data_IF_698016745861
#
_entry.id   IF_698016745861
#
_cell.length_a   1.000
_cell.length_b   1.000
_cell.length_c   1.000
_cell.angle_alpha   90.00
_cell.angle_beta   90.00
_cell.angle_gamma   90.00
#
_symmetry.space_group_name_H-M   'P 1'
#
loop_
_entity.id
_entity.type
_entity.pdbx_description
1 polymer ?
#
# COMPACT_ATOMS: atom_id res chain seq x y z
N UNK A 1 -11.99 1.05 -16.47
CA UNK A 1 -12.40 -0.25 -15.88
C UNK A 1 -11.63 0.01 -14.29
N UNK A 2 -10.31 0.82 -14.70
CA UNK A 2 -9.45 0.88 -13.12
C UNK A 2 -9.53 1.75 -12.70
N UNK A 3 -10.34 3.19 -13.38
CA UNK A 3 -10.79 4.41 -13.16
C UNK A 3 -11.46 4.51 -11.60
N UNK A 4 -10.72 5.54 -10.76
CA UNK A 4 -11.44 5.52 -9.36
C UNK A 4 -11.56 4.40 -8.71
N UNK A 5 -10.74 2.94 -8.93
CA UNK A 5 -10.63 1.81 -7.90
C UNK A 5 -9.66 2.47 -6.76
N UNK A 6 -9.41 1.70 -5.66
CA UNK A 6 -8.94 1.92 -4.76
C UNK A 6 -7.56 0.95 -4.95
N UNK A 7 -6.29 1.59 -4.96
CA UNK A 7 -5.40 0.69 -5.23
C UNK A 7 -3.81 1.36 -4.23
N UNK A 8 -3.23 -0.12 -3.82
CA UNK A 8 -2.32 0.48 -2.67
C UNK A 8 -1.27 -0.73 -3.20
N UNK A 9 0.10 -0.32 -3.06
CA UNK A 9 1.42 -1.01 -3.26
C UNK A 9 1.92 -1.13 -2.03
N UNK A 10 2.39 -2.58 -1.70
CA UNK A 10 3.20 -3.17 -0.72
C UNK A 10 4.35 -3.89 -1.24
N UNK A 11 5.08 -3.81 -0.69
CA UNK A 11 6.47 -4.47 -0.91
C UNK A 11 7.54 -4.97 -0.01
N UNK A 12 7.93 -5.94 0.11
CA UNK A 12 8.56 -6.80 1.15
C UNK A 12 9.77 -6.75 0.11
N UNK A 13 11.13 -6.70 0.94
CA UNK A 13 12.31 -6.74 0.44
C UNK A 13 13.43 -6.95 1.17
N UNK A 14 14.63 -7.42 0.81
CA UNK A 14 15.35 -8.26 1.56
C UNK A 14 16.56 -7.25 1.80
N UNK A 15 16.95 -5.66 0.70
CA UNK A 15 17.98 -4.94 0.79
C UNK A 15 17.36 -3.57 0.40
N UNK A 16 18.15 -2.69 -0.27
CA UNK A 16 17.55 -1.27 -0.61
C UNK A 16 16.67 -1.86 -2.23
N UNK A 17 16.46 -0.82 -2.32
CA UNK A 17 15.48 -0.50 -4.30
C UNK A 17 14.19 -0.60 -3.80
N UNK A 18 13.21 -0.84 -2.84
CA UNK A 18 12.16 -1.24 -2.23
C UNK A 18 11.59 0.17 -2.64
N UNK A 19 11.77 1.57 -2.59
CA UNK A 19 11.45 2.69 -2.80
C UNK A 19 11.13 2.62 -4.42
N UNK A 20 11.94 1.99 -5.63
CA UNK A 20 11.43 1.98 -6.89
C UNK A 20 10.41 1.19 -7.56
N UNK A 21 11.09 -0.09 -7.16
CA UNK A 21 9.53 -1.02 -7.09
C UNK A 21 8.43 -0.53 -6.54
N UNK A 22 7.92 -0.27 -5.27
CA UNK A 22 6.78 0.88 -4.72
C UNK A 22 6.33 2.14 -6.06
N UNK A 23 7.26 3.18 -6.35
CA UNK A 23 7.13 3.76 -7.09
C UNK A 23 6.20 3.60 -8.58
N UNK A 24 6.90 2.30 -9.04
CA UNK A 24 6.79 1.90 -9.88
C UNK A 24 5.35 1.87 -10.06
N UNK A 25 4.91 0.90 -9.22
CA UNK A 25 3.62 0.30 -8.89
C UNK A 25 2.82 1.74 -8.94
N UNK A 26 2.49 2.58 -7.88
CA UNK A 26 1.75 3.84 -7.60
C UNK A 26 1.85 4.37 -9.12
N UNK A 27 2.96 4.70 -9.91
CA UNK A 27 2.79 4.96 -11.03
C UNK A 27 1.99 4.36 -12.15
N UNK A 28 1.52 3.26 -11.99
CA UNK A 28 0.45 2.71 -13.03
C UNK A 28 -0.90 2.95 -12.15
N UNK A 29 -0.70 3.11 -10.75
CA UNK A 29 -1.99 3.61 -10.12
C UNK A 29 -2.80 4.52 -10.63
N UNK A 30 -1.50 5.52 -10.69
CA UNK A 30 -1.96 7.45 -10.90
C UNK A 30 -2.37 7.62 -12.75
N UNK A 31 -1.37 6.63 -13.47
CA UNK A 31 -2.26 6.45 -14.89
C UNK A 31 -3.25 6.18 -15.35
N UNK A 32 -3.89 5.11 -14.27
CA UNK A 32 -4.81 4.35 -14.30
C UNK A 32 -6.23 5.06 -13.83
N UNK A 33 -5.89 6.26 -13.30
CA UNK A 33 -6.48 7.09 -12.57
C UNK A 33 -7.39 6.84 -11.41
N UNK A 34 -6.63 5.87 -10.71
CA UNK A 34 -6.98 4.71 -9.65
C UNK A 34 -7.33 5.88 -8.14
N UNK A 35 -7.35 5.13 -6.80
CA UNK A 35 -7.28 6.18 -6.11
C UNK A 35 -6.50 5.56 -4.80
N UNK A 36 -5.25 6.22 -4.23
CA UNK A 36 -4.09 5.36 -3.51
C UNK A 36 -4.15 6.59 -2.42
N UNK A 37 -4.79 5.46 -1.43
CA UNK A 37 -4.87 6.38 0.12
C UNK A 37 -3.00 5.68 0.63
N UNK A 38 -2.60 6.47 1.27
CA UNK A 38 -1.42 6.51 2.19
C UNK A 38 -1.17 5.81 3.78
N UNK A 39 -0.05 5.42 4.00
CA UNK A 39 -0.05 5.32 5.55
C UNK A 39 0.64 6.01 6.17
N UNK A 40 1.50 5.26 7.50
CA UNK A 40 1.96 5.92 8.34
C UNK A 40 3.60 6.23 8.25
N UNK A 41 3.94 5.64 7.24
CA UNK A 41 5.06 5.48 6.28
C UNK A 41 5.17 4.66 5.02
N UNK A 42 6.38 4.40 4.23
CA UNK A 42 6.21 3.82 2.66
C UNK A 42 6.19 2.27 3.32
N UNK A 43 5.17 1.28 2.38
CA UNK A 43 4.03 0.47 2.60
C UNK A 43 5.13 -0.92 1.90
N UNK A 44 6.67 -0.75 2.90
CA UNK A 44 7.52 -1.66 2.74
C UNK A 44 7.61 -2.61 3.85
N UNK A 45 8.02 -3.86 3.72
CA UNK A 45 8.26 -4.75 4.86
C UNK A 45 9.63 -5.11 4.70
N UNK A 46 10.41 -5.00 5.87
CA UNK A 46 11.86 -5.73 5.33
C UNK A 46 12.29 -7.32 6.19
N UNK A 47 12.49 -8.37 4.92
CA UNK A 47 12.90 -9.75 5.54
C UNK A 47 14.11 -10.34 4.88
N UNK A 48 14.83 -10.97 5.30
CA UNK A 48 15.83 -11.82 4.95
C UNK A 48 15.81 -12.80 4.00
N UNK A 49 14.64 -13.61 5.31
CA UNK A 49 14.38 -15.26 5.12
C UNK A 49 12.88 -15.35 5.66
N UNK A 50 12.71 -16.58 5.36
CA UNK A 50 10.70 -16.82 5.44
C UNK A 50 10.41 -16.60 6.57
N UNK A 51 9.57 -15.99 6.93
CA UNK A 51 9.09 -15.34 7.80
C UNK A 51 9.65 -13.89 8.79
N UNK A 52 10.85 -13.68 7.79
CA UNK A 52 10.90 -11.92 8.92
C UNK A 52 10.60 -10.74 8.72
N UNK A 53 9.68 -10.82 7.56
CA UNK A 53 8.67 -9.57 7.40
C UNK A 53 8.02 -9.68 8.61
N UNK A 54 7.48 -10.74 8.51
CA UNK A 54 6.45 -10.87 9.80
C UNK A 54 7.41 -10.28 11.38
N UNK A 55 8.64 -9.86 11.57
CA UNK A 55 9.18 -9.86 12.46
C UNK A 55 9.43 -8.27 12.74
N UNK A 56 9.13 -7.52 11.38
CA UNK A 56 9.24 -6.36 11.54
C UNK A 56 8.45 -4.89 11.69
N UNK A 57 8.23 -5.25 13.00
CA UNK A 57 7.06 -4.40 13.78
C UNK A 57 6.60 -3.02 13.17
N UNK A 58 8.04 -2.23 12.38
CA UNK A 58 7.56 -0.94 11.86
C UNK A 58 6.63 -1.53 10.35
N UNK A 59 7.10 -2.41 9.75
CA UNK A 59 6.80 -2.23 8.60
C UNK A 59 5.00 -3.23 9.31
N UNK A 60 4.88 -3.65 9.81
CA UNK A 60 3.59 -4.22 10.19
C UNK A 60 2.82 -3.19 10.62
N UNK A 61 2.66 -2.49 11.49
CA UNK A 61 2.20 -1.15 11.71
C UNK A 61 1.60 -0.45 10.41
N UNK A 62 2.92 0.21 9.42
CA UNK A 62 2.42 0.49 8.21
C UNK A 62 1.38 -0.34 7.73
N UNK A 63 1.33 -1.57 7.50
CA UNK A 63 0.49 -2.62 6.84
C UNK A 63 -0.85 -2.34 7.38
N UNK A 64 -1.26 -2.36 8.83
CA UNK A 64 -2.28 -2.16 9.74
C UNK A 64 -3.05 -0.73 9.45
N UNK A 65 -2.13 0.24 9.24
CA UNK A 65 -2.24 1.41 9.04
C UNK A 65 -3.08 1.68 7.71
N UNK A 66 -1.96 0.98 7.25
CA UNK A 66 -2.91 1.42 5.41
C UNK A 66 -4.36 0.62 5.21
N UNK A 67 -4.75 -0.63 6.16
CA UNK A 67 -5.49 -1.13 5.79
C UNK A 67 -6.62 -0.65 6.69
N UNK A 68 -6.49 0.19 7.52
CA UNK A 68 -7.48 0.88 8.34
C UNK A 68 -7.86 2.20 7.24
N UNK A 69 -6.69 2.59 6.47
CA UNK A 69 -6.96 4.22 5.76
C UNK A 69 -7.74 3.15 4.22
N UNK A 70 -7.29 2.26 3.91
CA UNK A 70 -7.91 1.95 2.60
C UNK A 70 -9.63 1.77 3.33
N UNK A 71 -9.96 0.91 4.41
CA UNK A 71 -11.45 0.80 4.85
C UNK A 71 -11.86 2.17 5.02
N UNK A 72 -11.69 3.27 5.60
CA UNK A 72 -12.20 4.60 6.14
C UNK A 72 -12.36 4.92 4.18
N UNK A 73 -11.34 4.97 3.68
CA UNK A 73 -11.53 5.65 1.94
C UNK A 73 -12.51 4.60 0.99
N UNK A 74 -12.59 3.31 1.40
CA UNK A 74 -14.13 2.73 0.96
C UNK A 74 -15.01 3.02 1.35
N UNK A 75 -15.66 3.10 2.28
CA UNK A 75 -16.88 3.84 2.77
C UNK A 75 -16.79 4.64 2.22
N UNK A 76 -16.39 5.88 2.35
CA UNK A 76 -16.47 6.86 1.96
C UNK A 76 -16.47 7.21 0.39
N UNK A 77 -15.89 6.54 0.01
CA UNK A 77 -16.14 6.25 -1.91
C UNK A 77 -17.29 5.96 -1.84
N UNK A 78 -17.46 5.15 -1.46
CA UNK A 78 -19.01 3.80 -2.15
C UNK A 78 -20.59 4.34 -1.22
N UNK A 79 -20.35 5.03 -0.36
CA UNK A 79 -21.25 5.56 0.93
C UNK A 79 -21.76 6.54 -0.18
N UNK A 80 -21.37 7.48 -0.85
CA UNK A 80 -21.70 8.41 -2.20
C UNK A 80 -22.26 7.69 -2.79
N UNK A 81 -21.79 7.02 -3.40
CA UNK A 81 -22.27 6.08 -4.69
C UNK A 81 -23.57 5.49 -5.09
N UNK A 82 -24.10 6.05 -4.09
CA UNK A 82 -25.62 4.88 -4.10
C UNK A 82 -26.93 5.56 -5.05
#
# INVERSE_FOLDING_TARGET
MLKRKIGAAVVAVRRAGAIHAFDTINHFFLISQMIMPGSSYWNIGIGRAIGDVEQDEEGLETMRTLGRNMAWLLKKTTAGAG
#
